data_IF_759463753676
#
_entry.id   IF_759463753676
#
_cell.length_a   1.000
_cell.length_b   1.000
_cell.length_c   1.000
_cell.angle_alpha   90.00
_cell.angle_beta   90.00
_cell.angle_gamma   90.00
#
_symmetry.space_group_name_H-M   'P 1'
#
loop_
_entity.id
_entity.type
_entity.pdbx_description
1 polymer ?
#
# COMPACT_ATOMS: atom_id res chain seq x y z
N UNK A 1 -22.39 -12.00 -18.71
CA UNK A 1 -21.91 -11.10 -18.80
C UNK A 1 -20.71 -11.17 -18.18
N UNK A 2 -20.06 -9.99 -18.39
CA UNK A 2 -18.64 -10.07 -18.24
C UNK A 2 -18.63 -9.21 -17.07
N UNK A 3 -17.93 -9.60 -15.60
CA UNK A 3 -18.35 -8.69 -14.21
C UNK A 3 -16.26 -8.37 -14.01
N UNK A 4 -15.71 -7.07 -14.24
CA UNK A 4 -15.03 -6.56 -13.68
C UNK A 4 -14.40 -6.50 -12.49
N UNK A 5 -13.65 -6.75 -11.34
CA UNK A 5 -14.24 -6.89 -9.53
C UNK A 5 -12.64 -5.88 -9.35
N UNK A 6 -12.64 -4.95 -8.80
CA UNK A 6 -11.46 -4.35 -8.30
C UNK A 6 -11.64 -4.78 -6.95
N UNK A 7 -10.96 -5.11 -6.42
CA UNK A 7 -10.56 -5.93 -5.04
C UNK A 7 -9.43 -4.76 -3.71
N UNK A 8 -10.14 -4.23 -3.15
CA UNK A 8 -9.54 -3.45 -1.97
C UNK A 8 -9.10 -4.30 -0.53
N UNK A 9 -8.62 -3.59 0.86
CA UNK A 9 -8.41 -3.96 1.64
C UNK A 9 -8.31 -5.65 2.05
N UNK A 10 -7.92 -6.19 1.61
CA UNK A 10 -8.46 -7.75 1.64
C UNK A 10 -7.28 -7.92 2.94
N UNK A 11 -7.14 -7.59 3.57
CA UNK A 11 -6.38 -7.69 5.08
C UNK A 11 -7.26 -7.33 6.20
N UNK A 12 -8.02 -6.67 5.84
CA UNK A 12 -9.53 -6.29 6.84
C UNK A 12 -10.59 -7.48 6.68
N UNK A 13 -10.34 -8.34 5.35
CA UNK A 13 -11.37 -9.45 5.49
C UNK A 13 -10.80 -10.62 6.22
N UNK A 14 -11.52 -11.16 7.34
CA UNK A 14 -11.31 -12.35 8.38
C UNK A 14 -10.96 -12.98 7.71
N UNK A 15 -11.61 -13.77 6.36
CA UNK A 15 -11.09 -14.41 5.46
C UNK A 15 -10.71 -14.56 4.17
N UNK A 16 -9.98 -14.70 3.51
CA UNK A 16 -9.94 -15.31 2.16
C UNK A 16 -10.85 -15.93 1.30
N UNK A 17 -11.69 -16.65 2.14
CA UNK A 17 -12.57 -17.55 1.63
C UNK A 17 -13.55 -16.61 1.30
N UNK A 18 -14.20 -15.49 2.22
CA UNK A 18 -14.86 -14.77 1.52
C UNK A 18 -15.24 -14.09 0.25
N UNK A 19 -13.82 -13.52 -0.14
CA UNK A 19 -13.54 -13.13 -1.68
C UNK A 19 -13.73 -14.82 -2.44
N UNK A 20 -12.80 -15.90 -2.17
CA UNK A 20 -13.30 -16.87 -2.82
C UNK A 20 -14.64 -17.36 -3.23
N UNK A 21 -15.49 -17.09 -2.17
CA UNK A 21 -17.35 -17.31 -2.23
C UNK A 21 -17.79 -15.82 -3.09
N UNK A 22 -17.08 -15.16 -2.86
CA UNK A 22 -17.82 -14.00 -3.39
C UNK A 22 -17.21 -14.15 -5.45
N UNK A 23 -16.06 -14.23 -5.72
CA UNK A 23 -16.02 -14.71 -7.27
C UNK A 23 -16.05 -16.02 -7.90
N UNK A 24 -16.59 -17.15 -6.71
CA UNK A 24 -17.25 -18.45 -7.10
C UNK A 24 -18.64 -18.08 -7.50
N UNK A 25 -19.60 -17.06 -6.77
CA UNK A 25 -21.43 -16.87 -7.03
C UNK A 25 -21.40 -16.14 -7.73
N UNK A 26 -20.17 -14.92 -8.25
CA UNK A 26 -20.56 -13.83 -9.44
C UNK A 26 -19.92 -14.89 -10.64
N UNK A 27 -19.17 -15.64 -10.58
CA UNK A 27 -18.43 -16.46 -11.92
C UNK A 27 -19.77 -17.84 -12.45
N UNK A 28 -20.73 -17.71 -11.54
CA UNK A 28 -21.63 -18.83 -12.08
C UNK A 28 -22.09 -18.85 -13.39
N UNK A 29 -22.65 -17.36 -13.34
CA UNK A 29 -23.41 -16.56 -14.75
C UNK A 29 -22.74 -16.13 -15.41
N UNK A 30 -21.47 -15.35 -15.06
CA UNK A 30 -20.66 -14.71 -15.63
C UNK A 30 -19.12 -14.70 -16.20
N UNK A 31 -18.36 -13.88 -16.72
CA UNK A 31 -17.01 -14.03 -16.88
C UNK A 31 -16.77 -12.67 -15.46
N UNK A 32 -15.45 -13.18 -14.87
CA UNK A 32 -15.54 -12.64 -14.17
C UNK A 32 -13.61 -12.27 -14.12
N UNK A 33 -13.37 -10.47 -14.35
CA UNK A 33 -11.98 -10.59 -14.25
C UNK A 33 -11.69 -9.85 -12.70
N UNK A 34 -11.13 -10.07 -11.74
CA UNK A 34 -10.51 -10.07 -10.73
C UNK A 34 -8.99 -9.18 -10.25
N UNK A 35 -9.47 -8.11 -10.23
CA UNK A 35 -7.69 -7.44 -9.83
C UNK A 35 -7.80 -6.66 -8.32
N UNK A 36 -6.60 -6.59 -7.61
CA UNK A 36 -6.03 -6.05 -6.62
C UNK A 36 -5.48 -4.55 -6.57
N UNK A 37 -5.87 -3.89 -5.80
CA UNK A 37 -5.00 -2.28 -5.98
C UNK A 37 -4.41 -2.54 -4.28
N UNK A 38 -3.31 -1.65 -4.07
CA UNK A 38 -3.03 -1.88 -3.16
C UNK A 38 -1.56 -2.31 -2.70
N UNK A 39 -0.27 -2.51 -2.30
CA UNK A 39 0.94 -3.37 -2.03
C UNK A 39 0.66 -4.56 -0.71
N UNK A 40 -0.13 -4.09 0.31
CA UNK A 40 0.13 -4.77 1.44
C UNK A 40 -1.43 -6.05 1.01
N UNK A 41 -2.19 -5.35 -0.13
CA UNK A 41 -3.49 -5.96 -0.29
C UNK A 41 -2.99 -7.37 -1.07
N UNK A 42 -2.07 -7.20 -2.06
CA UNK A 42 -0.84 -8.01 -2.70
C UNK A 42 -0.43 -9.02 -1.89
N UNK A 43 0.14 -8.67 -1.20
CA UNK A 43 1.07 -9.90 -0.40
C UNK A 43 -0.49 -10.32 0.82
N UNK A 44 -0.93 -9.96 0.89
CA UNK A 44 -2.54 -10.97 1.62
C UNK A 44 -3.03 -11.88 0.31
N UNK A 45 -3.22 -11.34 -0.96
CA UNK A 45 -3.59 -12.79 -1.71
C UNK A 45 -2.61 -13.44 -1.97
N UNK A 46 -1.15 -13.22 -1.76
CA UNK A 46 -0.22 -13.89 -2.08
C UNK A 46 -0.04 -15.18 -1.09
N UNK A 47 -0.25 -14.11 0.54
CA UNK A 47 -0.43 -15.32 1.89
C UNK A 47 -1.41 -16.07 1.53
N UNK A 48 -2.32 -16.22 0.95
CA UNK A 48 -4.04 -16.64 1.23
C UNK A 48 -3.94 -17.24 -0.52
N UNK A 49 -3.21 -17.63 -0.87
CA UNK A 49 -2.84 -18.67 -2.18
C UNK A 49 -4.09 -18.04 -3.11
N UNK A 50 -4.16 -16.92 -3.77
CA UNK A 50 -5.54 -16.21 -4.66
C UNK A 50 -4.63 -15.76 -5.81
N UNK A 51 -3.53 -16.38 -5.72
CA UNK A 51 -2.86 -15.27 -7.10
C UNK A 51 -3.35 -15.58 -8.60
N UNK A 52 -3.74 -17.27 -8.97
CA UNK A 52 -4.65 -17.79 -9.80
C UNK A 52 -5.85 -17.13 -10.18
N UNK A 53 -6.85 -16.71 -9.27
CA UNK A 53 -7.75 -15.65 -9.32
C UNK A 53 -7.86 -14.23 -9.43
N UNK A 54 -6.83 -13.66 -8.66
CA UNK A 54 -6.90 -12.01 -8.26
C UNK A 54 -5.80 -11.39 -9.53
N UNK A 55 -6.03 -10.74 -10.67
CA UNK A 55 -4.39 -10.13 -11.01
C UNK A 55 -3.71 -9.20 -10.00
N UNK A 56 -2.86 -9.58 -9.57
CA UNK A 56 -1.91 -8.90 -9.14
C UNK A 56 -0.92 -7.81 -9.50
N UNK A 57 -0.08 -8.50 -10.68
CA UNK A 57 0.68 -7.90 -11.27
C UNK A 57 1.00 -6.11 -11.86
N UNK A 58 -0.59 -5.67 -11.60
CA UNK A 58 -0.86 -4.38 -11.76
C UNK A 58 -0.77 -3.07 -10.93
N UNK A 59 0.17 -2.28 -11.33
CA UNK A 59 0.58 -1.38 -9.88
C UNK A 59 -0.63 -0.11 -10.38
N UNK A 60 -1.62 0.26 -9.92
CA UNK A 60 -2.56 0.99 -10.28
C UNK A 60 -3.96 1.35 -9.27
N UNK A 61 -3.85 2.43 -8.64
CA UNK A 61 -5.06 3.22 -8.04
C UNK A 61 -6.49 2.12 -8.47
N UNK A 62 -7.20 2.10 -7.46
CA UNK A 62 -8.40 1.42 -7.90
C UNK A 62 -9.46 2.27 -8.66
N UNK A 63 -9.73 3.46 -9.07
CA UNK A 63 -10.14 4.72 -9.82
C UNK A 63 -9.21 4.52 -10.88
N UNK A 64 -8.29 3.68 -11.72
CA UNK A 64 -7.38 3.18 -12.86
C UNK A 64 -7.83 1.87 -13.16
N UNK A 65 -7.94 1.13 -12.07
CA UNK A 65 -8.08 -0.33 -12.15
C UNK A 65 -10.10 -0.30 -12.47
N UNK A 66 -10.79 0.25 -12.13
CA UNK A 66 -11.97 1.03 -12.32
C UNK A 66 -12.27 0.85 -14.06
N UNK A 67 -11.33 2.05 -14.62
CA UNK A 67 -11.23 2.67 -15.98
C UNK A 67 -10.67 1.87 -17.01
N UNK A 68 -9.89 0.67 -16.40
CA UNK A 68 -9.42 -0.23 -17.40
C UNK A 68 -10.36 -1.20 -17.99
N UNK A 69 -10.82 -1.49 -16.74
CA UNK A 69 -12.41 -2.80 -16.52
C UNK A 69 -13.87 -2.26 -17.22
N UNK A 70 -13.75 -0.59 -17.61
CA UNK A 70 -14.73 -0.51 -18.10
C UNK A 70 -14.24 -0.80 -19.64
N UNK A 71 -13.50 -0.84 -20.11
CA UNK A 71 -13.20 -1.18 -21.80
C UNK A 71 -13.35 -2.23 -22.19
N UNK A 72 -13.30 -3.27 -20.98
CA UNK A 72 -13.28 -4.99 -21.29
C UNK A 72 -14.72 -5.68 -20.47
N UNK A 73 -15.47 -5.07 -19.83
CA UNK A 73 -16.27 -5.98 -19.25
C UNK A 73 -17.40 -4.80 -19.02
N UNK A 74 -18.82 -5.81 -19.15
CA UNK A 74 -19.78 -4.82 -19.08
C UNK A 74 -20.44 -3.88 -17.86
N UNK A 75 -19.73 -4.68 -16.78
CA UNK A 75 -20.04 -3.61 -15.26
C UNK A 75 -18.91 -3.91 -14.48
N UNK A 76 -18.34 -3.22 -13.68
CA UNK A 76 -17.87 -3.10 -12.58
C UNK A 76 -18.02 -3.11 -11.01
N UNK A 77 -17.57 -3.60 -9.82
CA UNK A 77 -18.12 -4.05 -8.87
C UNK A 77 -16.41 -3.77 -8.02
N UNK A 78 -16.66 -2.75 -6.98
CA UNK A 78 -15.33 -2.30 -6.06
C UNK A 78 -15.59 -2.93 -4.80
N UNK A 79 -14.77 -4.03 -4.67
CA UNK A 79 -14.95 -4.87 -3.79
C UNK A 79 -14.03 -4.34 -2.34
N UNK A 80 -14.54 -4.11 -1.57
CA UNK A 80 -13.65 -3.30 -0.25
C UNK A 80 -14.72 -3.61 1.18
N UNK A 81 -13.03 -3.45 2.00
CA UNK A 81 -13.67 -4.13 3.27
C UNK A 81 -13.14 -2.75 4.41
N UNK A 82 -13.90 -1.97 4.59
CA UNK A 82 -13.93 -1.09 5.58
C UNK A 82 -13.76 -1.20 6.58
N UNK A 83 -12.46 -0.85 7.68
CA UNK A 83 -12.91 -0.89 9.23
C UNK A 83 -13.98 -0.79 9.78
N UNK A 84 -14.67 0.44 9.09
CA UNK A 84 -15.85 0.62 9.50
C UNK A 84 -16.63 0.81 8.10
N UNK A 85 -18.07 0.81 8.51
CA UNK A 85 -18.63 1.05 6.81
C UNK A 85 -19.09 2.67 6.58
N UNK A 86 -18.29 3.37 7.57
CA UNK A 86 -18.58 5.01 6.55
C UNK A 86 -16.96 5.51 6.33
N UNK A 87 -16.37 4.58 6.96
CA UNK A 87 -14.95 4.51 5.90
C UNK A 87 -14.64 3.85 4.87
N UNK A 88 -15.67 2.81 4.34
CA UNK A 88 -15.67 2.18 3.26
C UNK A 88 -16.79 2.89 2.56
N UNK A 89 -17.68 3.61 2.57
CA UNK A 89 -18.37 4.54 1.80
C UNK A 89 -17.55 5.87 1.69
N UNK A 90 -16.96 6.01 2.36
CA UNK A 90 -15.94 7.42 2.14
C UNK A 90 -14.60 7.30 1.24
N UNK A 91 -14.26 5.85 1.08
CA UNK A 91 -13.28 5.61 0.00
C UNK A 91 -13.58 5.13 -1.49
N UNK A 92 -15.09 4.56 -1.38
CA UNK A 92 -15.73 4.13 -2.30
C UNK A 92 -15.86 5.89 -2.96
N UNK A 93 -16.44 6.78 -2.37
CA UNK A 93 -16.58 8.15 -2.83
C UNK A 93 -15.66 8.60 -3.51
N UNK A 94 -14.03 8.23 -2.69
CA UNK A 94 -13.13 9.41 -3.38
C UNK A 94 -12.60 8.06 -4.33
N UNK A 95 -12.59 7.04 -4.52
CA UNK A 95 -12.52 6.25 -5.54
C UNK A 95 -13.30 6.78 -7.07
N UNK A 96 -14.33 6.90 -6.95
CA UNK A 96 -15.25 6.56 -7.99
C UNK A 96 -15.30 8.41 -8.64
N UNK A 97 -15.20 9.45 -7.63
CA UNK A 97 -14.15 10.82 -7.90
C UNK A 97 -13.46 11.11 -8.83
N UNK A 98 -12.17 9.69 -8.98
CA UNK A 98 -11.20 9.61 -9.38
C UNK A 98 -11.40 9.10 -10.89
N UNK A 99 -12.39 8.74 -11.18
CA UNK A 99 -12.76 7.88 -12.51
C UNK A 99 -13.56 8.98 -13.94
N UNK A 100 -12.76 8.76 -14.52
CA UNK A 100 -13.19 9.61 -15.26
C UNK A 100 -14.65 10.08 -16.17
N UNK A 101 -15.01 8.80 -16.26
CA UNK A 101 -16.30 8.97 -17.22
C UNK A 101 -17.03 7.51 -15.86
N UNK A 102 -17.50 8.16 -14.55
CA UNK A 102 -18.02 6.95 -13.64
C UNK A 102 -19.31 6.61 -14.24
N UNK A 103 -20.47 7.66 -15.40
CA UNK A 103 -21.56 6.79 -15.54
C UNK A 103 -21.17 6.03 -16.80
N UNK A 104 -19.60 5.72 -17.54
CA UNK A 104 -20.02 4.75 -18.89
C UNK A 104 -20.48 3.61 -18.58
N UNK A 105 -20.72 2.63 -17.38
CA UNK A 105 -20.91 1.57 -17.07
C UNK A 105 -21.69 1.45 -15.57
N UNK A 106 -22.59 0.40 -15.39
CA UNK A 106 -22.82 -0.26 -14.58
C UNK A 106 -21.56 -0.28 -13.28
N UNK A 107 -21.53 1.27 -12.24
CA UNK A 107 -20.38 0.84 -10.89
C UNK A 107 -20.81 0.60 -9.64
N UNK A 108 -20.69 -0.49 -9.02
CA UNK A 108 -21.43 -1.00 -7.42
C UNK A 108 -20.17 -1.18 -6.79
N UNK A 109 -20.34 -0.51 -5.67
CA UNK A 109 -19.78 -1.08 -4.59
C UNK A 109 -20.37 -1.99 -3.42
N UNK A 110 -19.52 -3.46 -3.58
CA UNK A 110 -19.72 -4.03 -2.11
C UNK A 110 -18.70 -3.87 -1.34
N UNK A 111 -19.28 -3.54 -0.05
CA UNK A 111 -18.69 -3.04 1.20
C UNK A 111 -18.87 -4.25 2.53
N UNK A 112 -17.85 -4.58 3.03
CA UNK A 112 -17.82 -5.21 3.95
C UNK A 112 -18.93 -6.48 3.55
N UNK A 113 -18.70 -7.53 2.46
CA UNK A 113 -19.31 -8.13 2.79
C UNK A 113 -19.03 -9.65 3.83
N UNK A 114 -20.20 -9.92 4.28
CA UNK A 114 -19.84 -11.00 5.80
C UNK A 114 -20.39 -10.21 6.88
N UNK A 115 -20.49 -9.28 6.79
CA UNK A 115 -20.57 -8.17 7.94
C UNK A 115 -22.16 -7.83 8.28
N UNK A 116 -22.40 -7.40 9.26
CA UNK A 116 -23.92 -7.40 9.56
C UNK A 116 -24.50 -6.18 8.97
N UNK A 117 -23.14 -5.19 8.94
CA UNK A 117 -23.45 -3.67 8.41
C UNK A 117 -23.31 -3.83 6.99
N UNK A 118 -22.41 -4.87 6.04
CA UNK A 118 -22.65 -4.61 4.49
C UNK A 118 -23.27 -4.44 4.15
N UNK A 119 -22.79 -3.85 2.78
CA UNK A 119 -24.36 -2.96 1.74
C UNK A 119 -23.41 -3.09 0.61
N UNK A 120 -24.40 -2.88 -0.58
CA UNK A 120 -24.21 -2.71 -1.68
C UNK A 120 -24.50 -1.77 -1.93
N UNK A 121 -23.91 -0.54 -2.81
CA UNK A 121 -23.84 0.74 -3.01
C UNK A 121 -23.49 0.87 -4.42
N UNK A 122 -24.95 1.51 -5.24
CA UNK A 122 -24.67 1.49 -6.67
C UNK A 122 -24.49 3.24 -6.89
N UNK A 123 -23.47 3.71 -7.56
CA UNK A 123 -22.70 4.63 -7.70
C UNK A 123 -23.23 5.59 -8.57
N UNK A 124 -23.76 4.76 -9.91
CA UNK A 124 -24.51 5.60 -11.00
C UNK A 124 -25.82 4.89 -11.08
N UNK A 125 -26.85 5.81 -12.21
CA UNK A 125 -27.74 5.27 -12.58
C UNK A 125 -28.05 3.84 -13.73
N UNK A 126 -26.73 4.13 -14.33
CA UNK A 126 -26.79 2.36 -14.73
C UNK A 126 -26.41 1.01 -14.06
N UNK A 127 -26.24 1.22 -12.57
CA UNK A 127 -26.09 -0.01 -12.10
C UNK A 127 -27.01 -0.20 -11.13
N UNK A 128 -28.77 0.32 -11.15
CA UNK A 128 -29.98 0.14 -10.46
C UNK A 128 -29.98 -1.18 -11.09
N UNK A 129 -30.49 -1.26 -12.34
CA UNK A 129 -31.07 -2.93 -12.71
C UNK A 129 -30.42 -3.86 -11.91
N UNK A 130 -29.05 -3.54 -12.00
CA UNK A 130 -27.94 -4.82 -11.29
C UNK A 130 -27.91 -5.17 -9.46
N UNK A 131 -28.54 -4.15 -8.66
CA UNK A 131 -28.40 -3.64 -7.44
C UNK A 131 -29.15 -4.66 -6.70
N UNK A 132 -30.31 -5.39 -7.19
CA UNK A 132 -31.49 -6.10 -6.30
C UNK A 132 -30.88 -7.61 -6.59
N UNK A 133 -30.04 -8.12 -7.71
CA UNK A 133 -29.85 -9.33 -8.08
C UNK A 133 -28.54 -9.43 -7.08
N UNK A 134 -27.50 -8.74 -7.21
CA UNK A 134 -26.71 -8.89 -6.02
C UNK A 134 -26.69 -8.36 -4.43
N UNK A 135 -27.84 -8.05 -3.84
CA UNK A 135 -28.13 -7.61 -3.10
C UNK A 135 -28.65 -9.17 -2.25
N UNK A 136 -29.28 -10.07 -3.04
CA UNK A 136 -30.09 -11.09 -3.09
C UNK A 136 -29.10 -12.08 -2.78
N UNK A 137 -28.09 -11.49 -3.90
CA UNK A 137 -27.24 -13.38 -4.35
C UNK A 137 -25.99 -12.83 -3.32
N UNK A 138 -25.71 -11.68 -2.67
CA UNK A 138 -24.34 -11.54 -1.12
C UNK A 138 -24.94 -11.68 -0.29
N UNK A 139 -26.48 -11.76 -0.01
CA UNK A 139 -26.99 -11.34 1.21
C UNK A 139 -26.36 -9.76 2.21
N UNK A 140 -26.97 -8.45 1.02
CA UNK A 140 -26.32 -7.51 1.52
C UNK A 140 -27.02 -6.41 1.41
N UNK A 141 -27.47 -5.77 2.06
CA UNK A 141 -28.50 -4.43 2.00
C UNK A 141 -28.18 -3.16 0.81
N UNK A 142 -29.07 -3.08 0.56
CA UNK A 142 -28.60 -2.13 -0.63
C UNK A 142 -28.74 -0.33 -0.08
N UNK A 143 -27.84 0.39 -0.10
CA UNK A 143 -27.77 1.56 -0.05
C UNK A 143 -27.35 2.78 -0.95
N UNK A 144 -28.32 3.99 -0.68
CA UNK A 144 -27.93 5.44 -1.77
C UNK A 144 -26.48 5.70 -1.12
N UNK A 145 -25.48 6.00 -2.39
CA UNK A 145 -24.36 6.78 -2.12
C UNK A 145 -24.17 8.08 -0.85
N UNK A 146 -22.83 8.21 -0.19
CA UNK A 146 -22.56 9.22 0.14
C UNK A 146 -23.19 10.31 -0.80
N UNK A 147 -23.58 11.74 -0.27
CA UNK A 147 -23.88 12.92 -0.98
C UNK A 147 -21.67 13.39 -1.32
N UNK A 148 -21.81 13.63 -2.54
CA UNK A 148 -20.29 14.55 -2.51
C UNK A 148 -19.91 15.37 -1.39
N UNK A 149 -18.92 15.21 -1.29
CA UNK A 149 -18.01 16.51 -0.39
C UNK A 149 -17.48 16.84 -1.11
N UNK A 150 -16.76 18.13 -1.01
CA UNK A 150 -15.34 19.15 -1.15
C UNK A 150 -14.30 18.62 -0.43
N UNK A 151 -13.35 18.01 -0.71
CA UNK A 151 -12.54 17.83 0.00
C UNK A 151 -11.20 18.64 -0.39
N UNK A 152 -11.38 19.35 -1.65
CA UNK A 152 -10.03 20.47 -1.80
C UNK A 152 -10.93 21.39 -1.72
N UNK A 153 -10.28 22.38 -1.53
CA UNK A 153 -10.23 23.78 -1.51
C UNK A 153 -9.10 24.55 -2.11
N UNK A 154 -9.43 24.89 -3.28
CA UNK A 154 -7.93 25.83 -3.99
C UNK A 154 -8.57 27.16 -3.94
N UNK A 155 -7.47 27.90 -3.29
CA UNK A 155 -7.57 29.49 -2.75
C UNK A 155 -6.19 30.12 -3.36
N UNK A 156 -6.13 31.48 -3.13
CA UNK A 156 -5.08 32.11 -3.58
C UNK A 156 -4.39 31.88 -4.99
N UNK A 157 -5.29 32.16 -5.89
CA UNK A 157 -4.96 31.43 -7.30
C UNK A 157 -3.45 30.26 -7.52
N UNK A 158 -4.21 29.39 -6.99
CA UNK A 158 -3.45 28.39 -6.92
C UNK A 158 -2.41 27.84 -5.57
N UNK A 159 -1.97 28.85 -5.00
CA UNK A 159 -1.37 28.94 -3.96
C UNK A 159 -1.62 28.13 -2.63
N UNK A 160 -2.29 28.39 -2.38
CA UNK A 160 -3.07 27.26 -0.93
C UNK A 160 -4.12 26.61 -1.33
N UNK A 161 -3.59 25.12 -0.82
CA UNK A 161 -4.77 24.14 -1.23
C UNK A 161 -4.88 23.91 0.40
N UNK A 162 -6.15 23.55 1.00
CA UNK A 162 -6.61 22.92 1.73
C UNK A 162 -7.31 21.37 1.48
N UNK A 163 -7.23 20.20 1.95
CA UNK A 163 -7.23 19.24 1.50
C UNK A 163 -8.08 18.54 2.75
N UNK A 164 -9.36 17.97 2.58
CA UNK A 164 -10.00 17.61 4.50
C UNK A 164 -9.93 15.96 4.23
N UNK A 165 -9.42 15.19 4.83
CA UNK A 165 -9.41 13.81 5.06
C UNK A 165 -9.99 13.39 6.14
N UNK A 166 -10.64 12.19 5.95
CA UNK A 166 -10.96 11.86 7.39
C UNK A 166 -10.07 10.31 7.74
N UNK A 167 -9.80 10.66 9.13
CA UNK A 167 -8.76 10.05 9.95
C UNK A 167 -9.50 9.09 11.44
N UNK A 168 -9.17 7.95 11.92
CA UNK A 168 -9.36 7.70 13.14
C UNK A 168 -8.39 8.76 13.82
N UNK A 169 -8.94 9.17 15.03
CA UNK A 169 -7.49 9.98 16.35
C UNK A 169 -6.85 8.81 16.46
N UNK A 170 -5.69 9.33 16.81
CA UNK A 170 -4.52 8.73 17.10
C UNK A 170 -4.09 7.58 15.57
N UNK A 171 -4.51 7.90 14.30
CA UNK A 171 -3.67 7.29 12.97
C UNK A 171 -2.96 8.61 12.38
N UNK A 172 -1.73 7.82 12.20
CA UNK A 172 -1.09 8.39 11.12
C UNK A 172 -1.53 8.91 9.97
N UNK A 173 -0.97 9.84 9.23
CA UNK A 173 -1.32 10.41 7.82
C UNK A 173 -0.32 10.44 7.16
N UNK A 174 -0.19 9.30 5.85
CA UNK A 174 0.80 9.20 5.17
C UNK A 174 0.28 10.22 3.71
N UNK A 175 1.81 10.83 3.43
CA UNK A 175 1.43 12.13 1.59
C UNK A 175 2.59 10.79 1.02
N UNK A 176 2.46 10.36 -0.39
CA UNK A 176 3.16 10.23 -1.07
C UNK A 176 4.03 9.03 -0.23
N UNK A 177 3.86 8.15 0.59
CA UNK A 177 4.17 7.22 1.34
C UNK A 177 4.74 7.65 2.48
N UNK A 178 4.50 8.96 3.04
CA UNK A 178 5.74 9.20 4.16
C UNK A 178 4.81 9.88 5.36
N UNK A 179 5.02 9.15 6.25
CA UNK A 179 4.38 9.89 7.43
C UNK A 179 4.74 11.36 7.89
N UNK A 180 3.69 11.91 7.72
CA UNK A 180 3.61 13.53 8.09
C UNK A 180 3.05 13.83 9.73
N UNK A 181 2.54 12.83 10.44
CA UNK A 181 2.04 13.72 11.11
C UNK A 181 0.63 12.54 11.46
N UNK A 182 0.27 12.59 12.75
CA UNK A 182 -0.97 12.42 13.63
C UNK A 182 -2.27 12.57 13.31
N UNK A 183 -3.81 12.10 13.13
CA UNK A 183 -4.67 12.47 13.31
C UNK A 183 -4.99 12.45 14.87
N UNK A 184 -5.29 13.63 15.72
CA UNK A 184 -6.49 13.66 16.75
C UNK A 184 -8.05 14.15 16.80
N UNK A 185 -8.03 14.48 15.12
CA UNK A 185 -9.87 14.35 15.17
C UNK A 185 -9.91 13.33 13.99
N UNK A 186 -11.38 12.93 13.96
CA UNK A 186 -11.76 12.08 12.52
C UNK A 186 -11.97 12.95 11.79
N UNK A 187 -12.06 14.23 11.64
CA UNK A 187 -11.76 14.84 10.70
C UNK A 187 -10.25 15.66 10.50
N UNK A 188 -9.72 15.91 9.49
CA UNK A 188 -8.70 16.54 9.52
C UNK A 188 -8.33 17.39 8.05
N UNK A 189 -7.33 18.40 8.26
CA UNK A 189 -7.30 19.53 7.27
C UNK A 189 -5.75 19.27 6.78
N UNK A 190 -5.11 19.02 6.01
CA UNK A 190 -4.20 19.15 5.10
C UNK A 190 -3.80 20.60 4.34
N UNK A 191 -2.70 21.10 4.91
CA UNK A 191 -2.93 22.95 4.26
C UNK A 191 -1.43 23.32 3.92
N UNK A 192 -1.27 23.75 2.24
CA UNK A 192 -0.35 23.72 2.18
C UNK A 192 -0.29 25.30 1.46
N UNK A 193 0.77 25.77 1.56
CA UNK A 193 1.25 26.96 0.64
C UNK A 193 2.03 27.34 -0.37
N UNK A 194 2.67 27.63 -1.46
CA UNK A 194 3.40 27.23 -2.54
C UNK A 194 3.86 25.69 -2.86
N UNK A 195 2.91 24.90 -2.45
CA UNK A 195 3.33 23.21 -2.53
C UNK A 195 4.09 23.13 -1.21
N UNK A 196 4.05 23.47 -0.20
CA UNK A 196 4.83 23.07 0.51
C UNK A 196 3.52 23.17 1.75
N UNK A 197 3.90 21.74 2.48
CA UNK A 197 2.77 21.24 3.70
C UNK A 197 3.10 22.90 4.90
N UNK A 198 2.57 23.51 5.15
CA UNK A 198 2.30 24.08 6.17
C UNK A 198 1.34 23.74 7.48
N UNK A 199 0.57 23.06 7.58
CA UNK A 199 -0.27 22.99 8.76
C UNK A 199 -1.08 21.60 8.65
N UNK A 200 -1.71 21.08 10.10
CA UNK A 200 -2.55 20.51 10.16
C UNK A 200 -3.58 20.78 10.91
N UNK A 201 -4.88 20.93 10.66
CA UNK A 201 -5.74 20.83 11.61
C UNK A 201 -6.34 19.61 12.20
N UNK A 202 -7.06 19.35 13.14
CA UNK A 202 -7.17 18.07 13.72
C UNK A 202 -5.71 16.97 13.61
N UNK A 203 -5.04 17.22 13.51
CA UNK A 203 -3.76 16.72 13.62
C UNK A 203 -2.42 17.24 14.10
N UNK A 204 -1.75 16.78 14.13
CA UNK A 204 -0.23 16.74 14.66
C UNK A 204 0.93 17.08 14.07
N UNK A 205 1.58 17.67 13.59
CA UNK A 205 2.77 17.57 12.06
C UNK A 205 4.11 16.74 12.74
N UNK A 206 4.23 15.98 12.17
CA UNK A 206 5.75 15.02 12.34
C UNK A 206 6.79 16.11 11.55
N UNK A 207 7.65 16.77 12.48
CA UNK A 207 8.89 17.82 11.73
C UNK A 207 9.44 16.87 10.80
N UNK A 208 10.04 15.57 10.83
CA UNK A 208 10.94 14.98 10.00
C UNK A 208 10.10 14.49 8.98
N UNK A 209 9.21 14.05 8.89
CA UNK A 209 8.30 13.30 8.30
C UNK A 209 7.96 14.26 6.87
N UNK A 210 7.69 15.52 7.40
CA UNK A 210 8.13 17.23 6.58
C UNK A 210 9.26 17.45 5.86
N UNK A 211 10.38 17.38 6.70
CA UNK A 211 11.53 17.04 5.60
C UNK A 211 11.69 16.12 4.73
N UNK A 212 11.58 15.21 5.07
CA UNK A 212 11.30 14.05 4.43
C UNK A 212 10.43 14.10 3.07
N UNK A 213 9.53 14.50 2.97
CA UNK A 213 8.19 14.61 2.36
C UNK A 213 9.06 15.93 0.85
N UNK A 214 9.70 16.97 1.47
CA UNK A 214 10.22 17.98 1.11
C UNK A 214 11.55 18.09 0.35
N UNK A 215 11.65 16.24 0.48
CA UNK A 215 13.38 16.08 0.14
C UNK A 215 14.21 16.84 0.91
N UNK A 216 14.14 17.02 2.33
CA UNK A 216 15.08 17.97 3.30
C UNK A 216 15.38 18.77 2.93
N UNK A 217 16.46 19.60 2.62
CA UNK A 217 17.01 20.97 2.39
C UNK A 217 16.97 21.18 1.07
N UNK A 218 16.31 20.56 -0.27
CA UNK A 218 16.14 21.01 -1.55
C UNK A 218 14.62 21.60 -1.69
N UNK A 219 14.23 21.62 -0.59
CA UNK A 219 12.88 22.22 -0.55
C UNK A 219 11.47 21.71 -2.15
N UNK A 220 11.45 20.76 -2.26
CA UNK A 220 11.08 20.50 -3.69
C UNK A 220 9.34 20.38 -2.96
N UNK A 221 8.56 21.10 -3.89
CA UNK A 221 7.36 21.56 -3.65
C UNK A 221 5.99 20.62 -4.52
N UNK A 222 5.20 20.31 -3.42
CA UNK A 222 4.04 19.09 -4.08
C UNK A 222 2.63 19.51 -4.40
N UNK A 223 1.93 18.94 -5.19
CA UNK A 223 0.26 19.18 -5.12
C UNK A 223 -0.31 18.50 -4.18
N UNK A 224 -0.46 19.21 -3.64
CA UNK A 224 -1.49 17.99 -2.37
C UNK A 224 -2.71 18.03 -3.03
N UNK A 225 -3.18 18.80 -3.68
CA UNK A 225 -4.69 18.63 -4.61
C UNK A 225 -4.84 16.93 -5.36
N UNK A 226 -3.34 16.73 -5.97
CA UNK A 226 -3.01 15.42 -6.46
C UNK A 226 -2.16 14.40 -5.63
N UNK A 227 -1.93 14.68 -4.61
CA UNK A 227 -1.12 13.86 -3.71
C UNK A 227 -1.72 12.74 -3.66
N UNK A 228 -1.20 11.55 -3.47
CA UNK A 228 -2.00 10.35 -2.83
C UNK A 228 -1.94 10.30 -1.37
N UNK A 229 -2.91 10.44 -0.43
CA UNK A 229 -2.86 10.68 1.04
C UNK A 229 -3.59 9.22 1.76
N UNK A 230 -3.20 8.25 2.77
CA UNK A 230 -3.87 7.47 3.24
C UNK A 230 -3.65 7.71 4.76
N UNK A 231 -4.35 6.94 5.57
CA UNK A 231 -4.22 6.83 7.72
C UNK A 231 -3.76 5.74 7.68
N UNK A 232 -2.90 5.32 8.02
CA UNK A 232 -2.75 4.07 9.08
C UNK A 232 -2.68 4.00 10.46
N UNK A 233 -2.75 3.10 10.99
CA UNK A 233 -3.15 2.95 12.52
C UNK A 233 -2.04 2.05 12.24
N UNK A 234 -1.57 2.22 14.30
CA UNK A 234 -0.60 1.28 14.64
C UNK A 234 -1.37 0.07 15.16
N UNK A 235 -1.02 -1.19 14.23
CA UNK A 235 -1.91 -2.29 14.19
C UNK A 235 -1.52 -2.93 15.62
N UNK A 236 -2.67 -3.15 16.56
CA UNK A 236 -2.53 -3.50 17.48
C UNK A 236 -2.25 -5.31 17.63
N UNK A 237 -1.67 -5.95 18.13
CA UNK A 237 -1.49 -7.82 17.71
C UNK A 237 -3.39 -7.67 17.56
N UNK A 238 -3.81 -8.29 16.47
CA UNK A 238 -4.94 -8.52 16.53
C UNK A 238 -5.30 -9.72 17.40
N UNK A 239 -5.92 -9.82 18.48
CA UNK A 239 -6.25 -11.18 19.48
C UNK A 239 -7.44 -11.77 18.89
N UNK A 240 -6.78 -12.15 17.35
CA UNK A 240 -7.97 -13.26 17.10
C UNK A 240 -7.96 -14.28 18.27
N UNK A 241 -8.76 -15.10 18.25
CA UNK A 241 -8.83 -16.49 18.98
C UNK A 241 -7.91 -17.77 18.59
N UNK A 242 -7.17 -17.57 19.90
CA UNK A 242 -6.33 -18.85 19.96
C UNK A 242 -7.08 -19.97 19.91
N UNK A 243 -7.34 -20.19 18.73
CA UNK A 243 -7.70 -22.01 18.23
C UNK A 243 -6.57 -22.55 18.90
N UNK A 244 -6.69 -23.84 19.76
CA UNK A 244 -5.81 -24.30 20.59
C UNK A 244 -4.48 -25.15 19.29
N UNK A 245 -3.45 -25.29 20.07
CA UNK A 245 -2.75 -25.70 19.20
C UNK A 245 -2.47 -27.24 19.16
N UNK A 246 -3.10 -27.85 17.59
CA UNK A 246 -3.17 -29.10 17.60
C UNK A 246 -2.76 -29.37 16.12
N UNK A 247 -1.67 -28.69 15.35
CA UNK A 247 -1.00 -29.03 14.34
C UNK A 247 -0.15 -28.43 14.05
N UNK A 248 0.73 -28.67 14.02
CA UNK A 248 2.18 -28.11 13.63
C UNK A 248 2.28 -28.83 12.41
N UNK A 249 1.39 -28.46 10.98
CA UNK A 249 2.00 -28.23 9.74
C UNK A 249 3.43 -27.38 9.57
N UNK A 250 4.12 -27.88 9.30
CA UNK A 250 5.55 -27.22 8.75
C UNK A 250 5.22 -26.38 7.66
N UNK A 251 4.94 -24.76 7.88
CA UNK A 251 4.71 -24.38 6.60
C UNK A 251 5.89 -24.05 5.96
N UNK A 252 5.90 -25.10 4.73
CA UNK A 252 7.03 -24.51 3.35
C UNK A 252 6.94 -23.45 3.09
N UNK A 253 7.95 -22.77 2.91
CA UNK A 253 8.17 -21.58 2.95
C UNK A 253 7.85 -21.43 1.38
N UNK A 254 6.63 -21.20 1.38
CA UNK A 254 5.86 -20.86 -0.53
C UNK A 254 6.77 -19.35 -1.03
N UNK A 255 7.90 -19.80 -1.67
CA UNK A 255 8.45 -18.63 -2.29
C UNK A 255 7.78 -18.15 -3.50
N UNK A 256 6.63 -17.11 -3.09
CA UNK A 256 6.20 -16.55 -3.99
C UNK A 256 7.07 -16.33 -5.69
N UNK A 257 6.55 -16.56 -6.75
CA UNK A 257 6.65 -15.91 -7.84
C UNK A 257 6.03 -14.80 -8.42
N UNK A 258 6.88 -13.93 -8.74
CA UNK A 258 6.66 -12.98 -9.97
C UNK A 258 6.22 -12.91 -11.18
N UNK A 259 5.19 -13.01 -11.70
CA UNK A 259 5.10 -13.76 -13.66
C UNK A 259 6.45 -12.49 -13.93
N UNK A 260 7.10 -13.05 -14.71
CA UNK A 260 7.70 -11.81 -15.53
C UNK A 260 7.17 -11.10 -16.27
N UNK A 261 7.23 -9.50 -16.54
CA UNK A 261 6.38 -8.44 -16.99
C UNK A 261 7.84 -8.42 -18.11
N UNK A 262 7.57 -7.93 -19.54
CA UNK A 262 8.15 -8.67 -20.50
C UNK A 262 8.72 -6.92 -20.75
N UNK A 263 9.49 -6.32 -19.95
CA UNK A 263 10.12 -5.27 -19.64
C UNK A 263 11.69 -5.80 -19.69
N UNK A 264 11.85 -6.44 -20.78
CA UNK A 264 13.76 -6.51 -21.26
C UNK A 264 14.69 -5.04 -20.51
N UNK A 265 14.81 -5.02 -19.42
CA UNK A 265 15.90 -4.58 -19.04
C UNK A 265 16.91 -5.33 -19.23
N UNK A 266 18.00 -5.22 -19.79
CA UNK A 266 18.93 -6.56 -20.23
C UNK A 266 20.05 -6.74 -18.57
N UNK A 267 19.45 -7.51 -18.12
CA UNK A 267 20.51 -8.06 -16.72
C UNK A 267 21.85 -8.39 -17.49
N UNK A 268 22.91 -7.87 -17.26
CA UNK A 268 24.30 -8.67 -17.42
C UNK A 268 24.14 -10.22 -16.55
N UNK A 269 24.38 -11.26 -17.29
CA UNK A 269 24.66 -12.54 -16.93
C UNK A 269 24.89 -13.10 -15.58
N UNK A 270 25.75 -12.25 -15.05
CA UNK A 270 26.23 -12.58 -13.42
C UNK A 270 25.97 -11.31 -12.38
N UNK A 271 25.32 -10.27 -13.03
CA UNK A 271 25.54 -9.09 -12.01
C UNK A 271 23.92 -9.60 -10.54
N UNK A 272 24.75 -9.24 -9.63
CA UNK A 272 23.89 -8.95 -8.48
C UNK A 272 22.63 -7.83 -8.51
N UNK A 273 21.60 -7.83 -8.89
CA UNK A 273 20.78 -6.41 -9.07
C UNK A 273 19.72 -6.06 -7.03
N UNK A 274 20.57 -4.81 -7.18
CA UNK A 274 20.16 -4.12 -6.07
C UNK A 274 19.34 -3.30 -6.42
N UNK A 275 18.16 -2.99 -5.33
CA UNK A 275 17.02 -1.97 -5.03
C UNK A 275 17.41 -1.06 -3.71
N UNK A 276 17.11 0.07 -4.03
CA UNK A 276 16.50 0.64 -2.79
C UNK A 276 15.44 1.20 -2.48
N UNK A 277 14.89 1.05 -1.14
CA UNK A 277 13.87 1.53 -1.03
C UNK A 277 13.89 2.14 -0.03
N UNK A 278 13.45 3.43 -0.02
CA UNK A 278 13.83 4.76 0.75
C UNK A 278 12.41 5.11 1.17
N UNK A 279 12.28 5.57 1.96
CA UNK A 279 11.01 5.72 2.87
C UNK A 279 9.53 5.34 2.52
N UNK A 280 9.66 4.50 1.53
CA UNK A 280 8.37 4.13 0.67
C UNK A 280 7.98 2.66 0.50
N UNK A 281 7.75 1.83 1.65
CA UNK A 281 7.26 0.25 1.47
C UNK A 281 5.93 -0.06 0.64
N UNK A 282 5.64 1.29 0.45
CA UNK A 282 3.92 0.74 -0.21
C UNK A 282 4.68 0.70 -2.19
N UNK A 283 5.87 0.62 -2.34
CA UNK A 283 6.17 0.69 -3.64
C UNK A 283 7.47 -0.75 -3.55
N UNK A 284 7.59 -1.00 -2.77
CA UNK A 284 8.41 -2.21 -2.91
C UNK A 284 7.92 -3.75 -3.49
N UNK A 285 6.69 -3.73 -4.25
CA UNK A 285 6.32 -4.76 -4.98
C UNK A 285 6.49 -4.35 -6.86
N UNK A 286 6.65 -2.89 -6.44
CA UNK A 286 6.96 -2.65 -8.41
C UNK A 286 8.52 -2.74 -8.63
N UNK A 287 9.45 -2.77 -7.52
CA UNK A 287 10.82 -2.80 -7.40
C UNK A 287 11.53 -3.89 -7.54
N UNK A 288 10.77 -4.96 -7.01
CA UNK A 288 11.05 -6.39 -6.82
C UNK A 288 11.56 -7.49 -7.88
N UNK A 289 11.13 -6.90 -9.29
CA UNK A 289 11.45 -7.81 -10.33
C UNK A 289 12.65 -7.72 -10.54
N UNK A 290 12.92 -9.01 -10.59
CA UNK A 290 14.63 -9.45 -10.60
C UNK A 290 15.90 -9.13 -9.69
N UNK A 291 14.90 -9.07 -8.57
CA UNK A 291 15.40 -8.08 -7.64
C UNK A 291 16.91 -9.42 -6.61
N UNK A 292 17.81 -9.40 -6.42
CA UNK A 292 18.93 -10.45 -5.96
C UNK A 292 18.63 -9.89 -4.19
N UNK A 293 18.53 -8.64 -3.82
CA UNK A 293 18.81 -7.75 -2.39
C UNK A 293 18.00 -6.56 -2.49
N UNK A 294 17.13 -6.36 -1.34
CA UNK A 294 17.19 -4.98 -1.60
C UNK A 294 17.80 -4.29 0.30
N UNK A 295 18.20 -2.64 -0.36
CA UNK A 295 18.68 -2.07 0.87
C UNK A 295 17.14 -1.02 1.41
N UNK A 296 16.91 -1.27 2.65
CA UNK A 296 16.03 0.23 3.17
C UNK A 296 16.29 0.91 4.07
N UNK A 297 15.78 1.94 3.93
CA UNK A 297 16.28 3.21 4.56
C UNK A 297 15.04 3.59 5.83
N UNK A 298 15.34 3.60 6.72
CA UNK A 298 13.80 3.72 7.80
C UNK A 298 13.73 2.67 8.58
N UNK A 299 13.20 3.07 9.85
CA UNK A 299 13.00 1.85 11.04
C UNK A 299 11.51 1.33 10.37
N UNK A 300 10.63 2.02 9.82
CA UNK A 300 8.87 1.52 9.10
C UNK A 300 8.83 0.72 7.73
N UNK A 301 10.35 1.73 7.14
CA UNK A 301 9.84 1.31 5.75
C UNK A 301 11.11 -0.50 5.95
N UNK A 302 12.19 -0.58 6.54
CA UNK A 302 12.86 -1.96 6.57
C UNK A 302 12.03 -2.68 7.00
N UNK A 303 11.11 -2.67 8.09
CA UNK A 303 10.09 -3.65 8.82
C UNK A 303 9.15 -3.98 8.09
N UNK A 304 8.24 -2.99 6.95
CA UNK A 304 7.61 -3.65 5.87
C UNK A 304 8.30 -4.18 4.88
N UNK A 305 9.25 -3.35 4.27
CA UNK A 305 9.62 -3.94 3.10
C UNK A 305 10.30 -5.08 3.28
N UNK A 306 11.12 -5.35 4.20
CA UNK A 306 11.41 -6.44 4.76
C UNK A 306 10.62 -7.85 4.99
N UNK A 307 9.69 -7.46 5.24
CA UNK A 307 8.33 -8.88 5.69
C UNK A 307 7.78 -8.76 4.33
N UNK A 308 7.27 -7.65 3.18
CA UNK A 308 7.18 -7.82 1.78
C UNK A 308 7.92 -9.11 1.01
N UNK A 309 9.61 -8.60 1.05
CA UNK A 309 10.38 -9.45 0.53
C UNK A 309 10.99 -10.39 1.06
N UNK A 310 10.46 -10.88 2.53
CA UNK A 310 10.61 -12.66 2.79
C UNK A 310 9.63 -13.52 2.08
N UNK A 311 8.46 -13.12 1.42
CA UNK A 311 7.46 -13.87 0.53
C UNK A 311 8.27 -14.30 -0.61
N UNK A 312 9.63 -13.42 -1.55
CA UNK A 312 9.53 -13.61 -2.26
C UNK A 312 11.25 -14.53 -2.15
N UNK A 313 11.69 -14.61 -0.88
CA UNK A 313 12.89 -15.17 -0.52
C UNK A 313 14.26 -14.12 -0.71
N UNK A 314 13.94 -12.70 -1.17
CA UNK A 314 15.09 -11.52 -1.43
C UNK A 314 15.42 -11.28 0.02
N UNK A 315 16.68 -11.21 0.01
CA UNK A 315 17.21 -10.99 1.81
C UNK A 315 16.79 -8.81 1.94
N UNK A 316 17.32 -8.18 2.38
CA UNK A 316 17.57 -7.51 3.06
C UNK A 316 18.87 -6.53 3.63
N UNK A 317 19.27 -5.83 3.38
CA UNK A 317 20.36 -4.98 4.12
C UNK A 317 19.30 -3.71 4.85
N UNK A 318 18.88 -3.92 5.78
CA UNK A 318 17.99 -2.54 6.48
C UNK A 318 19.09 -1.76 7.28
N UNK A 319 18.67 -0.23 6.97
CA UNK A 319 19.23 0.62 7.88
C UNK A 319 18.41 1.33 8.51
N UNK A 320 18.56 1.43 10.08
CA UNK A 320 17.68 2.13 11.62
C UNK A 320 18.56 2.82 11.97
N UNK A 321 17.36 3.48 12.32
CA UNK A 321 17.70 4.29 13.86
C UNK A 321 17.27 4.38 15.42
N UNK A 322 16.27 3.49 15.21
CA UNK A 322 15.37 2.96 16.50
C UNK A 322 14.52 3.84 16.68
N UNK A 323 13.81 4.51 15.74
CA UNK A 323 12.82 5.50 15.63
C UNK A 323 11.30 5.06 15.37
N UNK A 324 11.18 3.60 15.02
CA UNK A 324 9.95 2.75 14.58
C UNK A 324 8.42 3.35 15.57
N UNK A 325 8.00 3.21 14.64
CA UNK A 325 5.76 4.09 14.42
C UNK A 325 5.36 2.36 14.60
N UNK A 326 5.85 1.45 14.78
CA UNK A 326 5.46 0.13 15.13
C UNK A 326 3.98 -0.31 14.10
N UNK A 327 4.16 -0.08 13.01
CA UNK A 327 3.21 -0.35 11.58
C UNK A 327 2.81 -1.48 11.19
N UNK A 328 3.90 -2.55 11.59
CA UNK A 328 3.75 -3.65 10.85
C UNK A 328 3.22 -4.38 12.17
N UNK A 329 2.45 -5.56 12.28
CA UNK A 329 1.73 -6.44 13.24
C UNK A 329 2.63 -7.44 13.47
N UNK A 330 3.88 -7.95 12.11
CA UNK A 330 4.44 -8.85 12.65
C UNK A 330 5.80 -8.69 11.59
N UNK A 331 6.99 -8.84 11.64
CA UNK A 331 8.67 -8.70 11.28
C UNK A 331 8.60 -9.82 11.00
N UNK A 332 9.25 -10.37 9.44
CA UNK A 332 10.14 -11.54 9.30
C UNK A 332 11.16 -11.06 7.96
N UNK A 333 12.22 -11.65 8.28
CA UNK A 333 12.96 -10.98 6.62
C UNK A 333 13.33 -12.42 6.40
N UNK A 334 13.64 -12.40 5.02
CA UNK A 334 14.89 -13.61 4.55
C UNK A 334 16.03 -14.15 4.57
N UNK A 335 16.12 -15.46 4.71
CA UNK A 335 17.83 -15.71 5.15
C UNK A 335 18.93 -14.97 4.73
N UNK A 336 19.80 -14.18 5.00
CA UNK A 336 20.72 -13.66 4.51
C UNK A 336 20.78 -11.99 4.52
N UNK A 337 19.32 -11.47 4.97
CA UNK A 337 18.84 -10.45 5.46
C UNK A 337 19.82 -9.76 6.81
N UNK A 338 20.47 -8.14 6.99
CA UNK A 338 21.25 -7.98 7.75
C UNK A 338 20.48 -6.46 8.17
N UNK A 339 19.94 -6.51 9.48
CA UNK A 339 19.98 -5.26 9.82
C UNK A 339 21.20 -4.64 10.48
N UNK A 340 21.50 -2.97 10.24
CA UNK A 340 21.91 -1.98 11.06
C UNK A 340 21.02 -0.61 11.22
N UNK A 341 21.23 -1.04 12.84
CA UNK A 341 21.19 -0.05 13.75
C UNK A 341 22.17 0.84 13.75
N UNK A 342 21.65 2.18 13.70
CA UNK A 342 22.23 3.21 13.94
C UNK A 342 22.17 3.80 14.83
N UNK A 343 22.72 5.24 15.47
CA UNK A 343 22.70 5.94 16.57
C UNK A 343 21.18 6.74 15.51
N UNK A 344 20.84 7.13 17.14
CA UNK A 344 19.53 7.94 16.50
C UNK A 344 19.33 9.36 15.80
N UNK A 345 18.92 9.47 14.97
CA UNK A 345 18.63 10.28 13.22
C UNK A 345 19.23 10.00 12.89
N UNK A 346 20.28 9.49 12.33
CA UNK A 346 21.04 8.69 11.42
C UNK A 346 20.76 8.17 10.11
N UNK A 347 19.73 7.07 10.03
CA UNK A 347 19.32 6.54 9.17
C UNK A 347 19.40 7.39 7.59
N UNK A 348 18.52 8.67 8.47
CA UNK A 348 17.76 9.03 6.58
C UNK A 348 19.54 10.01 6.14
N UNK A 349 20.16 10.48 7.09
CA UNK A 349 21.09 10.80 6.10
C UNK A 349 22.40 9.52 5.53
N UNK A 350 22.72 8.53 6.41
CA UNK A 350 23.29 7.70 5.48
C UNK A 350 22.55 7.14 4.63
N UNK A 351 21.29 6.44 4.43
CA UNK A 351 20.22 6.63 3.05
C UNK A 351 21.24 6.96 2.21
N UNK A 352 21.03 8.91 2.67
CA UNK A 352 21.52 9.51 1.06
C UNK A 352 23.17 9.36 0.95
N UNK A 353 24.34 8.96 1.19
CA UNK A 353 25.27 8.41 1.53
C UNK A 353 25.25 7.05 0.59
N UNK A 354 24.60 6.23 0.89
CA UNK A 354 24.43 4.53 0.18
C UNK A 354 23.87 5.24 -1.43
N UNK A 355 22.48 6.52 -1.40
CA UNK A 355 22.31 6.60 -2.69
C UNK A 355 23.23 6.86 -3.58
N UNK A 356 24.06 8.03 -2.48
CA UNK A 356 24.96 8.79 -3.98
C UNK A 356 26.70 7.82 -4.26
N UNK A 357 27.55 7.24 -3.07
CA UNK A 357 28.09 6.70 -2.94
C UNK A 357 28.60 4.84 -3.16
N UNK A 358 27.28 4.33 -3.27
CA UNK A 358 26.72 3.16 -3.33
C UNK A 358 26.46 2.79 -4.66
N UNK A 359 24.96 3.67 -5.07
CA UNK A 359 24.06 3.40 -6.01
C UNK A 359 24.28 4.66 -7.17
N UNK A 360 25.48 5.37 -7.10
CA UNK A 360 25.63 6.33 -7.72
C UNK A 360 24.16 7.37 -8.37
N UNK A 361 23.75 7.94 -7.63
CA UNK A 361 21.95 8.58 -7.59
C UNK A 361 21.05 7.51 -8.26
N UNK A 362 21.12 6.20 -8.40
CA UNK A 362 20.17 5.32 -8.68
C UNK A 362 19.46 4.62 -7.55
N UNK A 363 18.34 3.94 -7.55
CA UNK A 363 17.31 3.11 -7.29
C UNK A 363 17.66 1.89 -7.47
N UNK A 364 18.45 1.72 -8.17
CA UNK A 364 18.49 0.05 -9.00
C UNK A 364 19.98 -0.07 -9.99
N UNK A 365 20.95 -0.57 -8.94
CA UNK A 365 22.45 -0.99 -9.46
C UNK A 365 22.46 -2.46 -9.58
N UNK A 366 23.73 -2.52 -10.22
CA UNK A 366 24.17 -3.96 -10.51
C UNK A 366 25.62 -4.20 -9.34
N UNK A 367 25.72 -5.19 -9.17
CA UNK A 367 27.73 -5.70 -8.18
C UNK A 367 28.01 -6.57 -8.95
N UNK A 368 29.48 -6.76 -8.99
CA UNK A 368 29.35 -8.37 -9.46
C UNK A 368 28.98 -9.61 -8.31
N UNK A 369 29.28 -8.83 -6.44
CA UNK A 369 29.78 -9.45 -5.34
C UNK A 369 29.14 -8.99 -4.05
N UNK A 370 27.82 -9.37 -3.57
CA UNK A 370 27.44 -9.29 -2.13
C UNK A 370 27.95 -8.71 -1.06
N UNK A 371 28.87 -9.31 -0.93
CA UNK A 371 29.76 -9.95 0.03
C UNK A 371 30.46 -8.30 -0.29
N UNK A 372 30.88 -7.89 -1.02
CA UNK A 372 31.76 -6.16 -0.99
C UNK A 372 30.54 -5.76 -1.23
N UNK A 373 29.39 -5.45 -1.93
CA UNK A 373 28.40 -4.34 -1.22
C UNK A 373 28.45 -4.40 0.28
N UNK A 374 28.31 -5.42 1.18
CA UNK A 374 27.46 -5.47 2.49
C UNK A 374 29.04 -5.07 3.42
N UNK A 375 30.71 -4.88 3.08
CA UNK A 375 31.14 -4.24 3.29
C UNK A 375 31.62 -3.15 3.14
N UNK A 376 31.16 -2.48 1.71
CA UNK A 376 31.15 -1.13 1.54
C UNK A 376 30.41 -0.52 2.80
N UNK A 377 29.21 -0.71 2.58
CA UNK A 377 28.05 -0.43 3.60
C UNK A 377 28.41 -0.24 4.44
N UNK A 378 29.00 -1.51 5.71
CA UNK A 378 29.12 -1.40 6.62
C UNK A 378 30.58 -0.54 7.05
N UNK A 379 31.38 -0.50 6.32
CA UNK A 379 32.69 0.20 6.46
C UNK A 379 32.18 2.17 6.28
N UNK A 380 30.99 2.10 5.82
CA UNK A 380 30.46 3.32 5.30
C UNK A 380 29.52 3.66 7.31
N UNK A 381 29.69 2.71 7.23
CA UNK A 381 28.43 2.93 8.95
C UNK A 381 29.30 2.60 10.00
N UNK A 382 30.54 2.29 9.94
CA UNK A 382 31.28 2.36 11.41
C UNK A 382 31.43 3.40 12.50
N UNK A 383 31.08 4.88 11.47
CA UNK A 383 31.07 6.22 12.85
C UNK A 383 29.77 6.05 13.01
N UNK A 384 28.81 5.59 13.05
CA UNK A 384 27.31 5.56 13.22
C UNK A 384 26.96 4.42 13.37
N UNK A 385 27.22 2.99 13.85
CA UNK A 385 26.95 1.78 13.72
C UNK A 385 26.41 1.50 15.17
N UNK A 386 25.61 0.72 16.01
CA UNK A 386 25.24 0.67 17.08
C UNK A 386 24.90 -0.67 17.39
N UNK A 387 24.74 -1.55 16.46
CA UNK A 387 24.51 -3.24 16.26
C UNK A 387 24.11 -3.51 15.16
N UNK A 388 24.24 -4.56 15.04
CA UNK A 388 24.06 -5.55 13.62
C UNK A 388 23.14 -6.66 13.94
N UNK A 389 21.90 -7.06 13.18
CA UNK A 389 21.79 -8.52 13.56
C UNK A 389 21.33 -8.79 12.13
N UNK A 390 21.27 -10.07 11.90
CA UNK A 390 21.80 -11.46 10.79
C UNK A 390 20.18 -11.96 11.10
N UNK A 391 19.56 -12.61 9.98
CA UNK A 391 18.81 -13.62 9.79
C UNK A 391 18.99 -14.23 9.12
#
# INVERSE_FOLDING_TARGET
MKIGIVIHNVQLMDSPQIIKNILTLLSRENLVDACLCGTLGKVAVIDAGLEDLIEINQFRSPSACIGTLFKSNDMVCLLNHGRELQTGRTFGRIVVSHVENPDEKPLIQIERPGCLDGEIIPWNQAAEPHVEKLSKLLNLKISQPPRPINTIEITNQGRRILRRISAFPGAYILVEGIIIGKATSSEVTLISEDGFLTSIEGGILKEQGIDILHKHGERVPIDLSRSWIKTGTQRENFKGHKSSPEDKSECVAKTAILKKNSLMETTPENGVKVILIDHCAERSLEMIEGADIAITIGDDTTEIAGSIFSRFGIPIIGVTDGDCDELAASVTYSAGSVILNLKSGQDDEFGRLILQDILSGKKVAFFENLDNLKLRIMNLAESSLESVSEY
#
